data_IF_731048330287
#
_entry.id   IF_731048330287
#
_cell.length_a   1.000
_cell.length_b   1.000
_cell.length_c   1.000
_cell.angle_alpha   90.00
_cell.angle_beta   90.00
_cell.angle_gamma   90.00
#
_symmetry.space_group_name_H-M   'P 1'
#
loop_
_entity.id
_entity.type
_entity.pdbx_description
1 polymer ?
#
# COMPACT_ATOMS: atom_id res chain seq x y z
N UNK A 1 15.48 -1.61 9.08
CA UNK A 1 15.71 -2.78 8.77
C UNK A 1 16.42 -3.17 7.36
N UNK A 2 17.95 -3.66 7.64
CA UNK A 2 18.94 -4.42 6.45
C UNK A 2 18.01 -5.65 5.65
N UNK A 3 17.96 -5.65 4.82
CA UNK A 3 17.31 -6.62 3.50
C UNK A 3 17.96 -6.95 2.71
N UNK A 4 18.64 -8.52 3.33
CA UNK A 4 19.07 -9.79 3.53
C UNK A 4 18.53 -10.98 1.78
N UNK A 5 17.16 -10.62 1.58
CA UNK A 5 16.10 -11.65 0.95
C UNK A 5 14.80 -10.78 0.60
N UNK A 6 14.35 -10.70 -0.84
CA UNK A 6 13.99 -10.02 -0.84
C UNK A 6 12.98 -11.44 -2.29
N UNK A 7 11.48 -12.06 -2.00
CA UNK A 7 11.40 -13.13 -3.26
C UNK A 7 9.80 -13.02 -3.28
N UNK A 8 9.72 -13.58 -4.44
CA UNK A 8 7.78 -13.46 -5.23
C UNK A 8 7.81 -15.11 -4.76
N UNK A 9 6.57 -14.90 -3.76
CA UNK A 9 5.72 -15.89 -3.84
C UNK A 9 4.71 -16.93 -4.70
N UNK A 10 3.80 -16.19 -4.42
CA UNK A 10 2.68 -16.05 -5.45
C UNK A 10 1.62 -15.19 -5.88
N UNK A 11 0.99 -15.30 -6.94
CA UNK A 11 -0.31 -14.48 -7.11
C UNK A 11 -1.22 -15.20 -7.18
N UNK A 12 -3.00 -14.62 -6.26
CA UNK A 12 -3.64 -15.21 -6.09
C UNK A 12 -4.86 -14.40 -6.67
N UNK A 13 -5.97 -14.67 -5.93
CA UNK A 13 -7.17 -13.80 -6.27
C UNK A 13 -8.09 -13.97 -5.18
N UNK A 14 -8.69 -15.44 -4.28
CA UNK A 14 -9.38 -15.99 -3.65
C UNK A 14 -8.51 -16.32 -2.49
N UNK A 15 -9.16 -16.06 -0.71
CA UNK A 15 -8.68 -16.67 0.21
C UNK A 15 -8.02 -18.24 0.11
N UNK A 16 -8.56 -19.46 -0.80
CA UNK A 16 -7.96 -20.68 -0.61
C UNK A 16 -6.50 -20.48 -1.29
N UNK A 17 -6.41 -19.80 -2.54
CA UNK A 17 -5.64 -19.43 -3.02
C UNK A 17 -3.76 -18.52 -2.43
N UNK A 18 -4.37 -18.07 -1.07
CA UNK A 18 -3.73 -17.33 -0.76
C UNK A 18 -2.56 -18.49 0.24
N UNK A 19 -1.00 -17.67 -0.12
CA UNK A 19 0.14 -18.61 1.19
C UNK A 19 -0.16 -18.49 2.39
N UNK A 20 0.47 -19.79 3.42
CA UNK A 20 -0.21 -19.80 4.84
C UNK A 20 0.57 -18.36 5.37
N UNK A 21 -0.24 -18.29 6.59
CA UNK A 21 -0.60 -16.59 7.12
C UNK A 21 0.53 -17.13 8.41
N UNK A 22 1.73 -17.43 8.36
CA UNK A 22 3.09 -17.45 9.30
C UNK A 22 3.80 -16.47 9.17
N UNK A 23 3.65 -15.50 8.14
CA UNK A 23 4.97 -13.77 8.94
C UNK A 23 3.76 -13.15 8.93
N UNK A 24 3.99 -12.26 9.39
CA UNK A 24 3.28 -10.78 9.87
C UNK A 24 3.28 -10.15 8.42
N UNK A 25 2.09 -9.74 7.65
CA UNK A 25 1.60 -9.24 6.23
C UNK A 25 1.63 -7.59 6.60
N UNK A 26 2.31 -6.72 5.58
CA UNK A 26 2.11 -5.72 5.05
C UNK A 26 1.76 -5.43 3.91
N UNK A 27 0.45 -5.10 3.45
CA UNK A 27 -0.24 -5.00 2.26
C UNK A 27 -0.34 -3.36 2.10
N UNK A 28 -0.02 -3.72 0.62
CA UNK A 28 0.21 -2.15 -0.17
C UNK A 28 -1.08 -1.66 -0.95
N UNK A 29 -1.72 -0.65 -0.85
CA UNK A 29 -2.89 -0.23 -1.29
C UNK A 29 -2.96 0.86 -1.71
N UNK A 30 -3.34 1.26 -3.13
CA UNK A 30 -3.44 2.82 -3.79
C UNK A 30 -3.56 2.71 -5.35
N UNK A 31 -4.29 3.65 -5.96
CA UNK A 31 -4.73 4.05 -7.22
C UNK A 31 -3.63 3.09 -8.15
N UNK A 32 -3.37 2.90 -9.45
CA UNK A 32 -3.05 2.56 -10.39
C UNK A 32 -2.29 3.73 -10.86
N UNK A 33 -0.82 3.31 -11.08
CA UNK A 33 0.14 4.38 -11.27
C UNK A 33 0.14 5.34 -10.47
N UNK A 34 -0.21 4.82 -9.00
CA UNK A 34 0.39 5.77 -7.65
C UNK A 34 1.59 6.15 -7.29
N UNK A 35 2.10 4.64 -8.10
CA UNK A 35 3.77 4.40 -7.46
C UNK A 35 4.16 3.25 -6.51
N UNK A 36 2.92 2.38 -6.37
CA UNK A 36 3.32 1.48 -5.39
C UNK A 36 4.38 0.65 -6.04
N UNK A 37 4.49 -0.13 -7.32
CA UNK A 37 5.26 -1.36 -7.26
C UNK A 37 6.76 -0.07 -6.97
N UNK A 38 6.86 0.82 -7.09
CA UNK A 38 7.90 1.85 -7.10
C UNK A 38 8.60 1.92 -5.59
N UNK A 39 7.40 2.04 -4.85
CA UNK A 39 7.71 2.11 -3.56
C UNK A 39 8.12 0.72 -2.78
N UNK A 40 7.19 -0.39 -3.47
CA UNK A 40 7.61 -2.05 -2.90
C UNK A 40 9.33 -1.48 -3.16
N UNK A 41 9.69 -1.71 -4.41
CA UNK A 41 10.88 -2.09 -4.50
C UNK A 41 12.01 -1.35 -4.53
N UNK A 42 11.71 0.37 -3.79
CA UNK A 42 12.76 0.74 -3.13
C UNK A 42 13.01 0.53 -1.92
N UNK A 43 11.51 0.09 -0.79
CA UNK A 43 11.49 -0.68 0.32
C UNK A 43 12.67 -1.76 0.40
N UNK A 44 12.52 -2.18 -0.54
CA UNK A 44 13.17 -3.64 -0.35
C UNK A 44 14.88 -3.67 -1.10
N UNK A 45 14.78 -2.56 -1.66
CA UNK A 45 16.42 -2.35 -2.55
C UNK A 45 16.55 -3.51 -3.97
N UNK A 46 15.58 -3.09 -4.15
CA UNK A 46 15.36 -4.31 -5.84
C UNK A 46 14.52 -4.13 -6.88
N UNK A 47 15.05 -4.10 -7.96
CA UNK A 47 14.66 -3.39 -9.04
C UNK A 47 13.87 -4.78 -9.68
N UNK A 48 12.36 -4.01 -9.77
CA UNK A 48 11.73 -5.10 -10.92
C UNK A 48 11.16 -6.59 -10.00
N UNK A 49 11.37 -6.01 -8.05
CA UNK A 49 10.72 -6.89 -7.89
C UNK A 49 8.77 -7.44 -7.75
N UNK A 50 8.09 -5.75 -7.66
CA UNK A 50 6.98 -5.56 -7.91
C UNK A 50 7.05 -5.34 -9.22
N UNK A 51 6.38 -5.85 -9.86
CA UNK A 51 6.55 -5.41 -11.38
C UNK A 51 5.28 -4.35 -11.58
N UNK A 52 5.64 -3.34 -12.87
CA UNK A 52 4.64 -2.31 -13.09
C UNK A 52 4.47 -2.83 -14.44
N UNK A 53 2.68 -3.09 -13.99
CA UNK A 53 1.71 -3.21 -15.17
C UNK A 53 1.39 -1.92 -15.46
N UNK A 54 1.53 -1.28 -16.92
CA UNK A 54 0.76 -0.39 -17.80
C UNK A 54 0.05 -0.80 -18.08
N UNK A 55 -0.42 -1.75 -18.32
CA UNK A 55 -1.76 -2.61 -19.35
C UNK A 55 -3.25 -2.99 -18.56
N UNK A 56 -4.01 -1.47 -18.65
CA UNK A 56 -5.31 -1.70 -18.27
C UNK A 56 -6.07 -3.28 -18.76
N UNK A 57 -6.53 -3.67 -17.70
CA UNK A 57 -7.71 -5.07 -17.80
C UNK A 57 -6.92 -5.99 -18.03
N UNK A 58 -5.44 -6.37 -17.51
CA UNK A 58 -5.08 -7.73 -16.92
C UNK A 58 -5.86 -8.24 -15.83
N UNK A 59 -6.33 -9.49 -15.32
CA UNK A 59 -6.80 -10.27 -13.95
C UNK A 59 -5.73 -8.96 -13.38
N UNK A 60 -6.04 -8.81 -12.31
CA UNK A 60 -5.41 -7.75 -11.05
C UNK A 60 -5.11 -8.89 -10.29
N UNK A 61 -4.27 -9.45 -9.69
CA UNK A 61 -3.66 -10.44 -8.81
C UNK A 61 -3.17 -9.82 -7.33
N UNK A 62 -3.73 -10.69 -6.46
CA UNK A 62 -3.04 -9.88 -5.25
C UNK A 62 -1.61 -11.05 -5.09
N UNK A 63 -0.49 -10.24 -4.86
CA UNK A 63 0.88 -10.58 -4.78
C UNK A 63 1.37 -10.38 -3.72
N UNK A 64 1.90 -11.75 -3.42
CA UNK A 64 2.95 -12.18 -1.93
C UNK A 64 4.41 -12.21 -1.91
N UNK A 65 5.06 -11.63 -1.38
CA UNK A 65 6.52 -11.51 -1.32
C UNK A 65 7.19 -11.36 0.12
N UNK A 66 8.08 -12.51 0.28
CA UNK A 66 8.69 -12.45 1.81
C UNK A 66 9.87 -11.79 2.00
N UNK A 67 10.15 -11.12 2.70
CA UNK A 67 10.90 -10.30 3.15
C UNK A 67 11.81 -10.77 3.92
N UNK A 68 13.45 -11.00 4.24
CA UNK A 68 14.22 -11.66 5.01
C UNK A 68 13.12 -13.12 5.68
N UNK A 69 12.58 -13.72 5.46
CA UNK A 69 11.87 -14.92 5.79
C UNK A 69 11.04 -14.18 7.11
N UNK A 70 10.96 -12.88 7.06
CA UNK A 70 10.19 -12.58 8.79
C UNK A 70 8.91 -11.53 8.33
N UNK A 71 8.69 -11.53 7.13
CA UNK A 71 7.64 -10.20 6.65
C UNK A 71 7.30 -10.69 5.38
N UNK A 72 6.00 -10.14 5.31
CA UNK A 72 5.48 -10.63 4.44
C UNK A 72 4.71 -9.13 3.51
N UNK A 73 4.98 -8.62 2.38
CA UNK A 73 4.66 -7.33 1.20
C UNK A 73 3.53 -8.13 0.21
N UNK A 74 2.59 -7.28 0.70
CA UNK A 74 1.38 -7.94 -0.25
C UNK A 74 1.45 -6.81 -0.98
N UNK A 75 1.44 -6.97 -2.58
CA UNK A 75 0.64 -6.34 -3.24
C UNK A 75 -0.99 -6.24 -3.71
N UNK A 76 -1.61 -5.30 -3.39
CA UNK A 76 -2.96 -5.33 -3.59
C UNK A 76 -2.89 -4.40 -5.00
N UNK A 77 -3.53 -5.10 -5.87
CA UNK A 77 -4.46 -4.83 -7.30
C UNK A 77 -4.66 -2.83 -6.74
N UNK A 78 -4.39 -2.04 -8.36
CA UNK A 78 -4.39 -0.96 -7.91
C UNK A 78 -6.23 -0.75 -8.38
N UNK A 79 -6.76 0.63 -7.74
CA UNK A 79 -7.84 0.94 -8.25
C UNK A 79 -8.08 2.48 -9.34
N UNK A 80 -9.20 2.61 -9.51
CA UNK A 80 -9.17 3.80 -10.42
C UNK A 80 -8.65 3.64 -11.72
N UNK A 81 -8.64 2.52 -12.58
CA UNK A 81 -8.73 2.20 -13.65
C UNK A 81 -9.95 3.30 -14.48
N UNK A 82 -9.78 4.59 -14.91
CA UNK A 82 -10.94 5.03 -16.09
C UNK A 82 -11.65 4.05 -16.84
N UNK A 83 -11.03 3.32 -17.60
CA UNK A 83 -11.54 2.30 -18.52
C UNK A 83 -11.80 0.91 -18.51
N UNK A 84 -11.87 0.53 -17.44
CA UNK A 84 -12.55 -0.73 -16.58
C UNK A 84 -14.05 -1.31 -16.54
N UNK A 85 -14.74 -1.81 -16.84
CA UNK A 85 -16.05 -2.23 -16.76
C UNK A 85 -16.48 -2.16 -15.37
N UNK A 86 -17.62 -1.65 -15.00
CA UNK A 86 -18.19 -1.99 -13.80
C UNK A 86 -18.28 -3.53 -12.93
N UNK A 87 -18.52 -4.75 -14.19
CA UNK A 87 -17.89 -5.88 -13.89
C UNK A 87 -16.48 -6.29 -12.90
N UNK A 88 -15.31 -5.36 -13.55
CA UNK A 88 -14.10 -5.07 -13.27
C UNK A 88 -13.97 -4.47 -11.89
N UNK A 89 -14.52 -3.43 -11.95
CA UNK A 89 -14.06 -2.69 -10.36
C UNK A 89 -15.07 -3.78 -9.35
N UNK A 90 -16.19 -4.21 -9.77
CA UNK A 90 -16.70 -5.30 -8.29
C UNK A 90 -16.19 -6.22 -8.21
N UNK A 91 -15.55 -7.36 -9.45
CA UNK A 91 -14.75 -7.83 -8.70
C UNK A 91 -13.43 -7.72 -7.52
N UNK A 92 -12.63 -6.62 -8.52
CA UNK A 92 -11.68 -5.96 -7.77
C UNK A 92 -12.56 -5.74 -5.92
N UNK A 93 -13.37 -4.73 -6.20
CA UNK A 93 -13.54 -4.90 -4.75
C UNK A 93 -13.63 -6.34 -3.90
N UNK A 94 -14.54 -6.74 -3.92
CA UNK A 94 -14.43 -8.35 -3.41
C UNK A 94 -13.34 -8.49 -3.39
N UNK A 95 -12.68 -8.82 -4.22
CA UNK A 95 -11.33 -9.60 -3.90
C UNK A 95 -10.52 -8.68 -2.87
N UNK A 96 -10.49 -7.57 -2.70
CA UNK A 96 -9.85 -6.69 -1.34
C UNK A 96 -10.04 -6.78 -0.73
N UNK A 97 -11.31 -6.98 -0.49
CA UNK A 97 -12.97 -6.61 0.83
C UNK A 97 -12.63 -8.00 1.47
N UNK A 98 -12.53 -9.00 0.55
CA UNK A 98 -11.92 -10.75 1.50
C UNK A 98 -10.84 -10.80 1.96
N UNK A 99 -9.92 -9.99 0.91
CA UNK A 99 -8.08 -10.44 1.66
C UNK A 99 -7.95 -9.18 3.27
N UNK A 100 -8.35 -8.28 3.03
CA UNK A 100 -8.12 -6.92 3.88
C UNK A 100 -9.41 -7.40 5.42
N UNK A 101 -10.87 -8.14 4.92
CA UNK A 101 -11.78 -8.55 6.52
C UNK A 101 -10.93 -9.64 6.66
N UNK A 102 -10.35 -10.75 6.16
CA UNK A 102 -10.31 -12.44 6.25
C UNK A 102 -8.94 -12.38 6.80
N UNK A 103 -8.07 -11.71 6.27
CA UNK A 103 -6.66 -12.19 6.77
C UNK A 103 -5.62 -11.92 7.83
N UNK A 104 -6.17 -12.64 8.87
CA UNK A 104 -5.74 -12.82 9.90
C UNK A 104 -3.75 -11.92 10.55
N UNK A 105 -3.15 -12.28 9.77
CA UNK A 105 -1.84 -12.25 9.48
C UNK A 105 -1.72 -10.38 9.07
N UNK A 106 -3.03 -9.84 8.26
CA UNK A 106 -2.48 -8.38 8.25
C UNK A 106 -2.01 -7.86 9.55
N UNK A 107 -1.17 -7.09 9.68
CA UNK A 107 -0.55 -5.84 10.43
C UNK A 107 -0.70 -4.59 10.15
N UNK A 108 -0.86 -4.09 8.96
CA UNK A 108 -0.54 -2.64 8.33
C UNK A 108 -0.87 -2.60 6.98
N UNK A 109 -1.33 -1.64 6.75
CA UNK A 109 -1.73 -1.19 5.05
C UNK A 109 -1.19 0.22 4.95
N UNK A 110 -0.55 0.28 4.01
CA UNK A 110 -0.01 1.14 3.47
C UNK A 110 -0.38 1.85 2.08
N UNK A 111 -1.30 2.76 2.96
CA UNK A 111 -2.06 3.61 1.74
C UNK A 111 -1.54 4.39 0.79
N UNK A 112 -1.49 4.68 -0.27
CA UNK A 112 -0.54 5.01 -1.18
C UNK A 112 -1.39 5.71 -1.89
N UNK A 113 -1.05 7.45 -1.74
CA UNK A 113 -1.71 8.29 -2.59
C UNK A 113 -0.49 9.41 -3.57
N UNK A 114 -0.72 9.77 -4.90
CA UNK A 114 0.07 11.04 -5.02
C UNK A 114 0.01 11.75 -4.87
N UNK A 115 1.30 12.46 -4.11
CA UNK A 115 0.86 14.17 -3.40
C UNK A 115 0.76 15.29 -4.36
N UNK A 116 0.81 14.96 -5.52
CA UNK A 116 0.28 15.92 -6.53
C UNK A 116 -0.98 15.94 -7.05
N UNK A 117 -2.29 14.74 -5.94
CA UNK A 117 -3.27 15.00 -6.13
C UNK A 117 -4.13 15.16 -5.50
N UNK A 118 -5.52 15.52 -5.13
CA UNK A 118 -6.49 15.32 -4.29
C UNK A 118 -6.74 14.32 -4.16
N UNK A 119 -7.18 13.55 -2.95
CA UNK A 119 -7.92 12.09 -2.82
C UNK A 119 -8.79 12.36 -3.43
N UNK A 120 -9.41 10.96 -4.69
CA UNK A 120 -10.51 10.82 -5.13
C UNK A 120 -11.46 10.06 -4.37
N UNK A 121 -12.84 10.28 -5.14
CA UNK A 121 -13.81 9.05 -4.09
C UNK A 121 -13.31 7.64 -3.73
N UNK A 122 -12.66 7.16 -4.59
CA UNK A 122 -12.36 5.91 -4.63
C UNK A 122 -11.35 5.59 -3.23
N UNK A 123 -10.48 6.73 -3.43
CA UNK A 123 -9.43 6.73 -2.44
C UNK A 123 -10.20 6.98 -0.89
N UNK A 124 -11.21 7.90 -0.80
CA UNK A 124 -12.10 7.97 0.52
C UNK A 124 -13.28 7.05 1.19
N UNK A 125 -13.56 6.13 0.15
CA UNK A 125 -13.88 5.18 -0.11
C UNK A 125 -13.35 3.83 0.68
N UNK A 126 -11.87 3.71 0.18
CA UNK A 126 -11.26 2.68 0.87
C UNK A 126 -10.74 3.21 2.19
N UNK A 127 -10.26 4.57 2.42
CA UNK A 127 -10.02 4.84 4.06
C UNK A 127 -11.48 4.68 5.05
N UNK A 128 -12.75 5.65 4.32
CA UNK A 128 -13.49 4.46 5.37
C UNK A 128 -14.02 3.23 5.77
N UNK A 129 -13.75 2.54 4.72
CA UNK A 129 -13.51 0.80 4.95
C UNK A 129 -12.43 0.56 5.63
N UNK A 130 -11.56 0.80 5.72
CA UNK A 130 -10.18 0.63 6.79
C UNK A 130 -10.62 0.85 8.11
N UNK A 131 -11.40 2.35 8.38
CA UNK A 131 -11.78 2.77 9.58
C UNK A 131 -13.01 1.98 10.04
N UNK A 132 -14.02 1.77 9.34
CA UNK A 132 -15.33 0.50 9.77
C UNK A 132 -14.67 -0.55 10.05
N UNK A 133 -13.80 -1.09 9.29
CA UNK A 133 -12.76 -2.67 10.45
C UNK A 133 -11.84 -2.41 10.89
N UNK A 134 -11.29 -1.45 11.31
CA UNK A 134 -10.93 -0.71 12.54
C UNK A 134 -9.41 -1.54 11.65
N UNK A 135 -8.69 -1.79 10.67
CA UNK A 135 -7.47 -2.10 9.99
C UNK A 135 -6.35 -1.06 9.89
N UNK A 136 -5.04 -1.59 10.50
CA UNK A 136 -4.16 -0.54 11.08
C UNK A 136 -4.06 0.18 9.65
N UNK A 137 -3.45 1.79 9.41
CA UNK A 137 -2.88 1.71 8.11
C UNK A 137 -2.00 2.99 8.23
N UNK A 138 -1.07 3.22 7.11
CA UNK A 138 -0.38 4.48 7.22
C UNK A 138 -0.25 5.26 5.76
N UNK A 139 -0.22 6.25 5.89
CA UNK A 139 -0.60 7.11 4.76
C UNK A 139 0.98 7.63 3.68
N UNK A 140 1.09 7.15 2.62
CA UNK A 140 2.38 7.55 2.24
C UNK A 140 2.12 8.37 0.89
N UNK A 141 2.70 9.76 0.59
CA UNK A 141 2.37 10.25 0.12
C UNK A 141 3.56 10.50 -0.99
N UNK A 142 3.76 9.49 -2.30
CA UNK A 142 4.43 9.05 -3.47
C UNK A 142 4.62 10.17 -4.19
N UNK A 143 5.97 10.47 -4.95
CA UNK A 143 6.38 11.38 -6.21
C UNK A 143 6.83 12.88 -5.29
N UNK A 144 6.91 13.12 -4.34
CA UNK A 144 7.79 13.77 -3.38
C UNK A 144 8.49 14.75 -4.21
N UNK A 145 9.32 14.59 -5.10
CA UNK A 145 10.44 15.18 -5.64
C UNK A 145 9.39 15.69 -6.88
N UNK A 146 8.85 15.73 -7.31
CA UNK A 146 8.04 16.10 -7.94
C UNK A 146 7.43 17.34 -8.19
N UNK A 147 7.42 18.19 -6.00
CA UNK A 147 6.86 19.19 -5.71
C UNK A 147 7.93 20.18 -5.06
N UNK A 148 7.87 21.33 -5.40
CA UNK A 148 9.03 21.60 -4.18
C UNK A 148 9.34 21.92 -2.30
N UNK A 149 9.99 21.88 -1.47
CA UNK A 149 9.53 21.80 -0.52
C UNK A 149 8.00 22.90 0.58
N UNK A 150 8.00 24.10 -0.23
CA UNK A 150 6.60 24.50 0.18
C UNK A 150 5.19 24.20 -0.42
N UNK A 151 5.67 23.42 -1.63
CA UNK A 151 4.16 22.71 -2.59
C UNK A 151 3.94 21.20 -1.66
N UNK A 152 5.13 20.97 -1.08
CA UNK A 152 4.39 19.47 -0.76
C UNK A 152 4.42 19.92 0.52
N UNK A 153 4.50 20.41 1.66
CA UNK A 153 3.73 21.55 2.92
C UNK A 153 2.20 21.32 2.69
N UNK A 154 2.72 22.58 1.38
CA UNK A 154 0.90 23.05 1.61
C UNK A 154 -0.12 21.68 0.65
N UNK A 155 0.51 21.19 0.21
CA UNK A 155 -0.45 19.43 -0.58
C UNK A 155 -0.89 18.98 0.53
N UNK A 156 0.69 18.38 1.14
CA UNK A 156 0.38 17.52 2.43
C UNK A 156 -1.28 18.10 2.74
N UNK A 157 -0.77 19.19 3.82
CA UNK A 157 -2.18 19.55 4.68
C UNK A 157 -3.37 19.75 4.28
N UNK A 158 -3.49 20.08 2.76
CA UNK A 158 -4.60 20.07 2.09
C UNK A 158 -5.22 18.60 1.95
N UNK A 159 -4.23 17.61 1.60
CA UNK A 159 -4.73 16.02 1.55
C UNK A 159 -4.79 15.69 3.33
N UNK A 160 -4.15 16.34 4.14
CA UNK A 160 -5.03 15.80 5.60
C UNK A 160 -6.40 15.99 5.90
N UNK A 161 -6.67 17.45 5.13
CA UNK A 161 -8.04 17.96 5.54
C UNK A 161 -9.10 16.72 4.54
N UNK A 162 -8.43 16.51 3.55
CA UNK A 162 -9.67 15.86 2.66
C UNK A 162 -9.81 14.46 3.28
N UNK A 163 -8.79 13.89 3.38
CA UNK A 163 -8.92 12.81 4.47
C UNK A 163 -9.57 12.50 5.81
N UNK A 164 -10.05 13.58 6.07
CA UNK A 164 -10.16 13.87 7.90
C UNK A 164 -9.21 13.35 8.36
N UNK A 165 -7.70 13.03 7.92
CA UNK A 165 -7.13 12.43 8.78
C UNK A 165 -7.19 13.09 10.47
N UNK A 166 -7.27 12.31 11.47
CA UNK A 166 -7.03 12.78 12.95
C UNK A 166 -5.81 13.06 13.08
N UNK A 167 -5.64 14.56 13.60
CA UNK A 167 -3.98 14.87 14.24
C UNK A 167 -3.10 13.76 14.79
N UNK A 168 -2.18 13.60 14.31
CA UNK A 168 -1.28 12.18 14.63
C UNK A 168 -1.39 11.34 13.91
N UNK A 169 -2.12 10.60 12.71
CA UNK A 169 -2.19 9.57 12.08
C UNK A 169 -1.00 10.27 10.91
N UNK A 170 0.22 9.54 10.77
CA UNK A 170 1.52 9.90 10.05
C UNK A 170 1.02 10.01 8.78
N UNK A 171 2.13 11.05 7.85
CA UNK A 171 1.58 11.08 6.50
C UNK A 171 3.06 11.20 6.08
N UNK A 172 3.75 9.94 5.52
CA UNK A 172 5.12 10.05 5.18
C UNK A 172 5.19 10.49 4.03
N UNK A 173 6.22 11.39 3.44
CA UNK A 173 6.46 11.68 2.12
C UNK A 173 7.57 11.02 1.65
N UNK A 174 7.02 10.35 0.75
CA UNK A 174 8.06 8.98 -0.23
C UNK A 174 8.70 9.77 -1.47
N UNK A 175 9.91 9.54 -2.43
CA UNK A 175 10.00 9.24 -3.39
C UNK A 175 11.26 8.29 -3.79
N UNK A 176 10.53 7.81 -4.66
CA UNK A 176 11.24 6.09 -5.46
C UNK A 176 12.48 6.63 -5.76
N UNK A 177 12.62 8.28 -6.45
CA UNK A 177 13.80 8.78 -7.37
C UNK A 177 14.96 8.98 -5.98
N UNK A 178 14.61 9.85 -5.02
CA UNK A 178 15.97 10.16 -4.10
C UNK A 178 15.77 9.29 -2.56
N UNK A 179 14.70 8.40 -2.56
CA UNK A 179 14.59 7.53 -1.25
C UNK A 179 14.00 8.12 0.04
N UNK A 180 13.60 9.56 -0.31
CA UNK A 180 13.24 10.09 0.63
C UNK A 180 12.13 9.45 1.39
N UNK A 181 12.07 9.15 2.70
CA UNK A 181 10.43 8.82 3.51
C UNK A 181 10.78 7.43 3.20
N UNK A 182 12.06 6.54 2.96
CA UNK A 182 12.46 4.82 3.15
C UNK A 182 12.69 4.29 4.91
N UNK A 183 13.48 5.28 5.18
CA UNK A 183 13.80 4.83 6.44
C UNK A 183 12.76 4.98 7.49
N UNK A 184 11.92 6.13 7.63
CA UNK A 184 10.47 6.84 7.92
C UNK A 184 9.88 5.64 8.15
N UNK A 185 9.46 4.88 6.86
CA UNK A 185 8.24 4.01 6.57
C UNK A 185 8.89 2.57 7.46
N UNK A 186 10.24 2.11 7.11
CA UNK A 186 10.98 1.15 7.61
C UNK A 186 10.61 1.22 9.51
N UNK A 187 10.66 2.46 10.06
CA UNK A 187 11.00 2.89 11.17
C UNK A 187 8.92 2.11 11.76
N UNK A 188 8.55 3.16 11.24
CA UNK A 188 6.94 2.46 11.36
C UNK A 188 6.81 1.22 11.29
N UNK A 189 7.06 0.05 10.61
CA UNK A 189 6.95 -0.66 10.20
C UNK A 189 7.37 -1.83 11.28
N UNK A 190 8.72 -1.37 11.31
CA UNK A 190 9.57 -2.24 12.60
C UNK A 190 8.81 -2.09 13.95
N UNK A 191 8.82 -0.63 14.39
CA UNK A 191 7.97 -0.56 15.38
C UNK A 191 6.15 -1.28 15.62
N UNK A 192 5.54 -1.24 14.40
CA UNK A 192 4.21 -2.30 14.52
C UNK A 192 4.28 -3.65 14.67
N UNK A 193 5.55 -4.21 13.82
CA UNK A 193 6.14 -5.94 14.25
C UNK A 193 6.80 -6.12 15.29
N UNK A 194 6.60 -4.97 16.00
CA UNK A 194 7.25 -5.28 17.53
C UNK A 194 6.59 -5.62 18.59
N UNK A 195 5.42 -5.03 18.33
CA UNK A 195 4.16 -5.08 18.95
C UNK A 195 3.68 -6.73 19.23
N UNK A 196 3.41 -6.71 20.68
CA UNK A 196 2.64 -8.16 20.91
C UNK A 196 1.66 -8.37 20.27
N UNK A 197 0.93 -9.64 19.46
CA UNK A 197 -0.14 -9.78 18.83
C UNK A 197 -1.44 -9.55 19.65
N UNK A 198 -2.00 -8.48 19.48
CA UNK A 198 -3.37 -8.07 20.02
C UNK A 198 -4.36 -9.56 20.26
N UNK A 199 -4.19 -9.86 21.81
CA UNK A 199 -5.42 -11.15 21.94
C UNK A 199 -6.57 -10.78 21.84
#
# INVERSE_FOLDING_TARGET
>A
MKITSAEFIKSAVWPPQYPPATLPEIAFAGRSNVGKSSLINTLVGRKNLAKTSNTPGRTQLINFFTINEKISFVDLPGYGFAKVSQSVKKNWGEMVEAYLKERQSLALVIFILDIRRDPSKDDLSLRDWLEHYRIPYLYVLTKADKLSNNQSVSQRSKIERNLHAEAGRGIILFSAKTEKGKNDIWQVLEDRLRLPERK
#
